data_IF_514946693197
#
_entry.id   IF_514946693197
#
_cell.length_a   1.000
_cell.length_b   1.000
_cell.length_c   1.000
_cell.angle_alpha   90.00
_cell.angle_beta   90.00
_cell.angle_gamma   90.00
#
_symmetry.space_group_name_H-M   'P 1'
#
loop_
_entity.id
_entity.type
_entity.pdbx_description
1 polymer ?
#
# COMPACT_ATOMS: atom_id res chain seq x y z
N UNK A 1 11.30 15.21 13.13
CA UNK A 1 10.92 15.70 11.68
C UNK A 1 10.26 13.73 10.47
N UNK A 2 9.13 14.19 10.30
CA UNK A 2 8.51 12.67 9.45
C UNK A 2 9.67 12.55 8.10
N UNK A 3 10.46 11.43 7.92
CA UNK A 3 11.33 11.26 6.61
C UNK A 3 10.88 10.61 5.39
N UNK A 4 10.50 9.44 6.08
CA UNK A 4 9.52 8.95 4.56
C UNK A 4 8.13 7.13 5.69
N UNK A 5 7.17 7.60 4.71
CA UNK A 5 6.31 6.28 5.38
C UNK A 5 4.96 6.85 4.23
N UNK A 6 3.76 5.87 5.43
CA UNK A 6 2.79 5.66 4.39
C UNK A 6 1.72 6.88 5.84
N UNK A 7 0.77 6.94 5.44
CA UNK A 7 -0.58 7.59 5.87
C UNK A 7 -2.02 7.16 5.32
N UNK A 8 -3.09 6.99 6.15
CA UNK A 8 -4.23 6.64 5.71
C UNK A 8 -4.94 8.12 4.93
N UNK A 9 -5.35 7.83 3.49
CA UNK A 9 -6.29 9.23 3.33
C UNK A 9 -7.54 9.55 3.80
N UNK A 10 -8.23 10.72 3.55
CA UNK A 10 -8.82 11.26 4.83
C UNK A 10 -10.66 10.10 4.64
N UNK A 11 -10.57 9.81 2.79
CA UNK A 11 -11.41 8.88 2.08
C UNK A 11 -11.47 7.16 3.72
N UNK A 12 -10.65 6.96 3.76
CA UNK A 12 -10.37 6.12 4.83
C UNK A 12 -10.39 6.20 6.31
N UNK A 13 -10.04 6.84 6.90
CA UNK A 13 -9.67 7.36 7.96
C UNK A 13 -10.19 6.54 8.83
N UNK A 14 -11.68 6.43 9.29
CA UNK A 14 -12.28 5.38 9.93
C UNK A 14 -12.17 3.87 9.40
N UNK A 15 -12.18 3.14 7.99
CA UNK A 15 -12.40 2.11 7.24
C UNK A 15 -11.70 1.03 8.20
N UNK A 16 -10.72 1.64 9.47
CA UNK A 16 -9.89 0.05 9.92
C UNK A 16 -8.52 -0.75 9.16
N UNK A 17 -8.30 0.45 8.74
CA UNK A 17 -7.04 -0.40 7.38
C UNK A 17 -6.05 -0.36 8.69
N UNK A 18 -5.00 -0.66 8.33
CA UNK A 18 -3.26 -0.68 9.04
C UNK A 18 -2.38 -0.24 7.79
N UNK A 19 -1.81 0.48 8.12
CA UNK A 19 -0.66 0.76 7.70
C UNK A 19 0.67 -0.28 7.35
N UNK A 20 0.65 -0.51 6.03
CA UNK A 20 2.30 -1.38 5.77
C UNK A 20 3.07 -1.75 6.52
N UNK A 21 3.70 -2.88 6.75
CA UNK A 21 4.52 -3.33 7.51
C UNK A 21 5.02 -4.39 6.88
N UNK A 22 6.64 -4.43 7.04
CA UNK A 22 7.50 -5.50 6.70
C UNK A 22 7.04 -7.11 7.02
N UNK A 23 7.61 -8.22 6.07
CA UNK A 23 7.20 -9.22 6.81
C UNK A 23 8.33 -9.78 7.45
N UNK A 24 9.59 -9.27 7.48
CA UNK A 24 10.42 -9.61 7.93
C UNK A 24 11.53 -8.74 8.09
N UNK A 25 12.32 -8.69 9.46
CA UNK A 25 13.39 -7.43 9.53
C UNK A 25 13.93 -7.36 8.31
N UNK A 26 14.53 -7.45 7.56
CA UNK A 26 15.62 -7.84 6.27
C UNK A 26 14.70 -7.53 4.85
N UNK A 27 13.32 -7.57 4.96
CA UNK A 27 12.54 -7.48 3.90
C UNK A 27 12.68 -5.64 3.38
N UNK A 28 13.15 -5.78 2.21
CA UNK A 28 13.13 -4.40 1.06
C UNK A 28 11.65 -4.02 1.04
N UNK A 29 10.41 -4.68 0.58
CA UNK A 29 9.35 -4.22 0.70
C UNK A 29 8.17 -4.04 1.92
N UNK A 30 7.43 -2.76 1.46
CA UNK A 30 6.28 -3.04 2.73
C UNK A 30 5.01 -3.68 1.94
N UNK A 31 4.43 -4.64 2.43
CA UNK A 31 3.31 -4.91 1.67
C UNK A 31 2.02 -4.08 2.09
N UNK A 32 1.21 -3.97 0.73
CA UNK A 32 0.38 -2.90 0.62
C UNK A 32 -0.70 -4.19 0.82
N UNK A 33 -2.05 -3.51 1.64
CA UNK A 33 -3.50 -4.20 1.41
C UNK A 33 -4.32 -3.38 0.50
N UNK A 34 -5.37 -4.06 0.50
CA UNK A 34 -6.79 -3.70 -0.40
C UNK A 34 -7.56 -3.13 1.33
N UNK A 35 -8.16 -2.39 0.95
CA UNK A 35 -8.86 -0.86 1.36
C UNK A 35 -10.23 -1.22 1.12
N UNK A 36 -11.44 -1.61 0.22
CA UNK A 36 -11.97 -2.62 0.23
C UNK A 36 -12.35 -3.87 -0.43
N UNK A 37 -13.71 -4.45 -0.44
CA UNK A 37 -13.94 -5.93 -1.31
C UNK A 37 -13.98 -5.51 -2.31
N UNK A 38 -13.20 -5.93 -3.51
CA UNK A 38 -13.81 -6.00 -4.70
C UNK A 38 -13.65 -7.58 -5.27
N UNK A 39 -14.31 -7.39 -6.41
CA UNK A 39 -14.42 -8.33 -7.22
C UNK A 39 -14.07 -8.39 -8.66
N UNK A 40 -12.58 -8.93 -9.28
CA UNK A 40 -12.29 -8.92 -10.12
C UNK A 40 -12.60 -10.31 -11.49
N UNK A 41 -13.18 -10.18 -12.28
CA UNK A 41 -13.56 -10.92 -13.67
C UNK A 41 -12.77 -11.52 -14.07
N UNK A 42 -12.51 -12.93 -15.17
CA UNK A 42 -11.80 -13.05 -15.85
C UNK A 42 -11.55 -12.07 -17.15
N UNK A 43 -10.16 -11.82 -17.33
CA UNK A 43 -9.92 -10.84 -18.40
C UNK A 43 -9.79 -8.87 -17.97
N UNK A 44 -10.28 -9.06 -16.72
CA UNK A 44 -11.01 -7.36 -16.11
C UNK A 44 -9.55 -6.84 -15.66
N UNK A 45 -9.05 -6.02 -16.03
CA UNK A 45 -8.15 -4.91 -15.32
C UNK A 45 -8.92 -3.94 -14.39
N UNK A 46 -8.72 -3.94 -12.91
CA UNK A 46 -8.51 -3.22 -12.29
C UNK A 46 -7.63 -1.98 -11.34
N UNK A 47 -8.09 -1.15 -10.75
CA UNK A 47 -7.74 -0.46 -9.92
C UNK A 47 -7.80 -0.81 -8.47
N UNK A 48 -7.02 -1.27 -7.86
CA UNK A 48 -7.16 -1.92 -6.23
C UNK A 48 -7.08 -0.52 -5.61
N UNK A 49 -7.75 -0.60 -4.38
CA UNK A 49 -7.45 0.92 -3.81
C UNK A 49 -6.70 0.39 -2.53
N UNK A 50 -5.84 1.07 -1.96
CA UNK A 50 -4.61 0.88 -0.69
C UNK A 50 -5.28 1.30 0.19
N UNK A 51 -6.08 2.57 0.30
CA UNK A 51 -6.31 3.50 0.74
C UNK A 51 -5.19 4.23 1.44
N UNK A 52 -4.19 4.67 0.83
CA UNK A 52 -2.97 4.68 1.69
C UNK A 52 -2.23 6.57 0.52
N UNK A 53 -1.69 7.23 1.03
CA UNK A 53 -0.63 7.93 0.41
C UNK A 53 0.72 7.91 1.50
N UNK A 54 1.80 8.10 0.51
CA UNK A 54 3.24 8.01 0.94
C UNK A 54 3.88 9.21 0.67
N UNK A 55 4.57 9.09 1.66
CA UNK A 55 5.22 10.53 1.53
C UNK A 55 7.11 10.20 1.54
N UNK A 56 7.69 10.98 1.02
CA UNK A 56 9.16 10.76 0.98
C UNK A 56 9.98 12.34 0.67
N UNK A 57 11.27 11.89 0.70
CA UNK A 57 12.38 13.47 0.65
C UNK A 57 12.37 13.60 -0.28
N UNK A 58 13.23 14.32 -1.15
CA UNK A 58 13.18 14.79 -2.64
C UNK A 58 14.47 13.79 -2.50
N UNK A 59 14.19 13.45 -4.27
CA UNK A 59 15.18 12.35 -4.45
C UNK A 59 14.75 10.77 -4.33
N UNK A 60 13.90 10.91 -3.61
CA UNK A 60 13.56 9.34 -3.11
C UNK A 60 11.85 9.06 -4.50
N UNK A 61 11.62 7.24 -4.04
CA UNK A 61 10.82 7.04 -5.28
C UNK A 61 10.00 5.91 -4.62
N UNK A 62 9.22 5.80 -4.80
CA UNK A 62 7.84 4.40 -4.02
C UNK A 62 7.91 3.55 -5.30
N UNK A 63 8.41 2.42 -5.52
CA UNK A 63 8.17 1.58 -6.41
C UNK A 63 7.32 0.68 -5.64
N UNK A 64 5.83 -0.05 -6.87
CA UNK A 64 5.27 -0.80 -6.37
C UNK A 64 5.65 -2.25 -7.17
N UNK A 65 5.87 -3.28 -6.48
CA UNK A 65 5.60 -4.58 -7.20
C UNK A 65 4.76 -5.39 -7.04
N UNK A 66 4.89 -6.92 -7.65
CA UNK A 66 3.71 -7.49 -7.65
C UNK A 66 4.44 -8.31 -6.31
N UNK A 67 3.80 -9.16 -5.73
CA UNK A 67 4.08 -10.22 -4.45
C UNK A 67 4.00 -11.43 -5.12
N UNK A 68 4.98 -11.99 -4.98
CA UNK A 68 5.75 -13.19 -6.35
C UNK A 68 4.68 -14.60 -5.27
N UNK A 69 3.78 -14.65 -4.39
CA UNK A 69 3.13 -15.31 -3.98
C UNK A 69 4.29 -16.77 -3.35
N UNK A 70 3.48 -17.47 -2.67
CA UNK A 70 4.00 -19.02 -2.12
C UNK A 70 3.10 -20.12 -2.45
#
# INVERSE_FOLDING_TARGET
>A
MKTRGFEIVSKYENAGLELPVRATKQAAGYDLSVAEKLVIQPGEIKLVPTGLKAYMQAGEVLYLYDRSSN
#
